data_IF_843001452897
#
_entry.id   IF_843001452897
#
_cell.length_a   1.000
_cell.length_b   1.000
_cell.length_c   1.000
_cell.angle_alpha   90.00
_cell.angle_beta   90.00
_cell.angle_gamma   90.00
#
_symmetry.space_group_name_H-M   'P 1'
#
loop_
_entity.id
_entity.type
_entity.pdbx_description
1 polymer ?
#
# COMPACT_ATOMS: atom_id res chain seq x y z
N UNK A 1 -35.90 -8.28 -41.39
CA UNK A 1 -35.00 -9.15 -41.91
C UNK A 1 -35.50 -11.03 -41.58
N UNK A 2 -36.16 -11.62 -40.62
CA UNK A 2 -36.54 -13.29 -40.89
C UNK A 2 -37.60 -12.99 -42.05
N UNK A 3 -38.68 -12.20 -42.04
CA UNK A 3 -39.74 -12.22 -42.72
C UNK A 3 -38.86 -11.93 -44.47
N UNK A 4 -37.59 -11.79 -44.95
CA UNK A 4 -37.13 -11.27 -45.83
C UNK A 4 -36.52 -12.64 -46.48
N UNK A 5 -35.82 -13.29 -45.74
CA UNK A 5 -35.44 -14.65 -46.40
C UNK A 5 -36.54 -15.55 -46.63
N UNK A 6 -37.09 -15.49 -48.22
CA UNK A 6 -37.72 -17.09 -48.70
C UNK A 6 -36.75 -17.57 -49.77
N UNK A 7 -37.09 -19.22 -49.32
CA UNK A 7 -36.10 -20.29 -50.17
C UNK A 7 -36.64 -20.95 -50.60
N UNK A 8 -37.23 -20.65 -51.98
CA UNK A 8 -37.52 -21.66 -53.21
C UNK A 8 -37.00 -22.78 -53.58
N UNK A 9 -36.89 -23.69 -53.36
CA UNK A 9 -35.98 -24.94 -53.78
C UNK A 9 -37.07 -25.71 -55.08
N UNK A 10 -36.44 -25.74 -56.05
CA UNK A 10 -36.95 -26.65 -57.50
C UNK A 10 -35.87 -27.81 -57.30
N UNK A 11 -35.97 -28.71 -57.71
CA UNK A 11 -35.13 -30.08 -57.60
C UNK A 11 -34.60 -30.25 -59.23
N UNK A 12 -33.24 -30.06 -59.24
CA UNK A 12 -32.66 -30.72 -60.36
C UNK A 12 -33.17 -32.40 -60.44
N UNK A 13 -34.23 -32.30 -61.70
CA UNK A 13 -33.96 -33.91 -62.02
C UNK A 13 -33.04 -33.93 -63.15
N UNK A 14 -32.29 -34.56 -63.15
CA UNK A 14 -31.22 -35.59 -63.61
C UNK A 14 -31.69 -36.91 -64.53
N UNK A 15 -32.68 -37.11 -65.64
CA UNK A 15 -33.10 -38.11 -66.17
C UNK A 15 -32.40 -38.59 -67.57
N UNK A 16 -31.91 -39.73 -67.33
CA UNK A 16 -31.72 -40.39 -68.62
C UNK A 16 -32.60 -41.81 -69.21
N UNK A 17 -31.95 -42.23 -70.49
CA UNK A 17 -32.91 -43.28 -71.01
C UNK A 17 -32.21 -44.27 -70.47
N UNK A 18 -31.79 -44.35 -69.24
CA UNK A 18 -31.34 -45.76 -68.83
C UNK A 18 -31.10 -47.23 -69.03
N UNK A 19 -32.51 -47.51 -69.13
CA UNK A 19 -33.05 -49.15 -69.44
C UNK A 19 -32.61 -48.95 -70.95
N UNK A 20 -32.51 -47.63 -71.82
CA UNK A 20 -32.34 -47.75 -73.77
C UNK A 20 -30.52 -47.99 -73.64
N UNK A 21 -30.26 -47.08 -73.04
CA UNK A 21 -28.99 -47.21 -72.85
C UNK A 21 -27.99 -48.05 -72.38
N UNK A 22 -28.75 -48.60 -70.81
CA UNK A 22 -28.05 -50.13 -71.03
C UNK A 22 -28.36 -51.27 -71.86
N UNK A 23 -29.79 -51.79 -72.65
CA UNK A 23 -30.03 -52.16 -73.30
C UNK A 23 -29.32 -52.40 -74.47
N UNK A 24 -29.26 -50.99 -75.08
CA UNK A 24 -27.88 -51.06 -76.22
C UNK A 24 -26.33 -51.12 -75.73
N UNK A 25 -25.78 -50.91 -74.71
CA UNK A 25 -24.55 -50.60 -74.29
C UNK A 25 -24.18 -52.64 -74.04
N UNK A 26 -25.23 -53.35 -73.76
CA UNK A 26 -25.51 -54.70 -72.98
C UNK A 26 -25.38 -55.23 -74.87
N UNK A 27 -25.98 -54.95 -75.45
CA UNK A 27 -25.81 -55.79 -76.88
C UNK A 27 -24.81 -55.37 -78.34
N UNK A 28 -24.40 -53.90 -77.45
CA UNK A 28 -22.83 -53.92 -78.35
C UNK A 28 -22.02 -54.73 -77.47
N UNK A 29 -21.86 -55.00 -76.19
CA UNK A 29 -21.35 -55.96 -75.44
C UNK A 29 -20.89 -57.18 -75.65
N UNK A 30 -22.13 -57.61 -76.41
CA UNK A 30 -22.26 -59.79 -77.13
C UNK A 30 -21.53 -59.29 -77.94
N UNK A 31 -20.98 -58.22 -78.66
CA UNK A 31 -20.06 -58.45 -80.30
C UNK A 31 -18.60 -58.88 -79.51
N UNK A 32 -18.33 -58.54 -78.36
CA UNK A 32 -17.06 -58.54 -77.51
C UNK A 32 -16.53 -59.86 -76.81
N UNK A 33 -17.66 -60.80 -76.76
CA UNK A 33 -17.28 -62.31 -76.19
C UNK A 33 -16.59 -62.87 -77.28
N UNK A 34 -15.09 -62.54 -77.49
CA UNK A 34 -14.46 -63.00 -78.24
C UNK A 34 -13.20 -64.03 -77.88
N UNK A 35 -12.84 -64.74 -78.27
CA UNK A 35 -12.05 -65.88 -77.56
C UNK A 35 -10.35 -65.09 -78.53
N UNK A 36 -9.42 -64.99 -77.87
CA UNK A 36 -8.32 -63.81 -78.15
C UNK A 36 -7.41 -65.02 -78.80
N UNK A 37 -7.29 -64.90 -79.82
CA UNK A 37 -6.34 -66.28 -80.51
C UNK A 37 -5.07 -65.22 -81.21
N UNK A 38 -3.79 -65.96 -81.32
CA UNK A 38 -2.48 -65.29 -81.67
C UNK A 38 -2.97 -63.97 -83.22
N UNK A 39 -3.75 -64.56 -84.06
CA UNK A 39 -4.06 -63.61 -85.19
C UNK A 39 -4.87 -62.72 -84.73
N UNK A 40 -6.01 -62.81 -83.71
CA UNK A 40 -7.35 -62.02 -82.99
C UNK A 40 -6.26 -60.63 -82.36
N UNK A 41 -5.11 -60.63 -81.76
CA UNK A 41 -4.80 -59.64 -80.91
C UNK A 41 -4.93 -58.28 -80.83
N UNK A 42 -4.40 -57.92 -81.90
CA UNK A 42 -4.78 -56.40 -82.67
C UNK A 42 -5.90 -55.85 -82.59
N UNK A 43 -6.94 -56.76 -82.85
CA UNK A 43 -8.45 -56.22 -83.09
C UNK A 43 -8.89 -56.32 -81.68
N UNK A 44 -8.67 -57.77 -81.03
CA UNK A 44 -9.38 -57.42 -79.47
C UNK A 44 -8.63 -56.27 -78.97
N UNK A 45 -6.97 -55.35 -79.12
CA UNK A 45 -6.82 -54.07 -78.52
C UNK A 45 -7.29 -53.12 -78.48
N UNK A 46 -7.88 -52.92 -79.96
CA UNK A 46 -8.63 -51.69 -80.64
C UNK A 46 -10.27 -51.90 -80.16
N UNK A 47 -10.66 -53.16 -79.96
CA UNK A 47 -11.80 -53.47 -78.84
C UNK A 47 -11.78 -52.86 -78.03
N UNK A 48 -10.82 -53.04 -76.99
CA UNK A 48 -10.49 -52.66 -75.46
C UNK A 48 -10.13 -51.38 -75.78
N UNK A 49 -9.74 -50.66 -76.38
CA UNK A 49 -9.57 -49.17 -77.00
C UNK A 49 -11.06 -48.26 -76.83
N UNK A 50 -12.10 -48.91 -77.71
CA UNK A 50 -13.23 -48.14 -77.73
C UNK A 50 -14.03 -48.13 -76.70
N UNK A 51 -14.16 -48.99 -75.68
CA UNK A 51 -14.61 -49.85 -74.40
C UNK A 51 -14.47 -48.68 -73.47
N UNK A 52 -12.94 -48.83 -73.64
CA UNK A 52 -11.79 -47.57 -72.79
C UNK A 52 -12.85 -46.17 -73.07
N UNK A 53 -12.85 -45.84 -74.14
CA UNK A 53 -13.35 -44.33 -74.83
C UNK A 53 -14.78 -44.01 -74.20
N UNK A 54 -15.67 -45.64 -74.44
CA UNK A 54 -16.81 -45.20 -74.16
C UNK A 54 -17.11 -45.33 -72.82
N UNK A 55 -16.74 -45.45 -71.78
CA UNK A 55 -16.79 -45.54 -70.49
C UNK A 55 -16.31 -44.27 -70.21
N UNK A 56 -15.24 -43.42 -70.56
CA UNK A 56 -14.52 -41.98 -70.90
C UNK A 56 -15.64 -41.18 -71.05
N UNK A 57 -16.52 -41.20 -72.11
CA UNK A 57 -17.57 -40.58 -72.26
C UNK A 57 -18.53 -40.31 -71.53
N UNK A 58 -19.50 -42.11 -71.08
CA UNK A 58 -20.16 -41.80 -70.07
C UNK A 58 -19.62 -41.43 -68.80
N UNK A 59 -18.64 -41.33 -68.05
CA UNK A 59 -18.12 -40.97 -66.73
C UNK A 59 -18.20 -39.30 -67.02
N UNK A 60 -17.42 -38.87 -67.96
CA UNK A 60 -17.33 -37.22 -68.25
C UNK A 60 -18.59 -36.82 -68.65
N UNK A 61 -19.42 -37.20 -69.52
CA UNK A 61 -21.29 -36.89 -69.32
C UNK A 61 -21.92 -36.78 -68.10
N UNK A 62 -21.59 -37.68 -67.43
CA UNK A 62 -22.28 -37.82 -66.13
C UNK A 62 -21.61 -36.36 -64.95
N UNK A 63 -20.42 -36.71 -65.04
CA UNK A 63 -19.81 -35.37 -64.00
C UNK A 63 -19.99 -34.07 -64.30
N UNK A 64 -20.72 -33.58 -65.84
CA UNK A 64 -20.55 -32.48 -66.39
C UNK A 64 -21.97 -31.93 -66.30
N UNK A 65 -22.85 -33.19 -66.33
CA UNK A 65 -24.19 -32.68 -66.13
C UNK A 65 -24.76 -32.79 -64.66
N UNK A 66 -23.39 -33.54 -63.63
CA UNK A 66 -23.70 -33.53 -62.40
C UNK A 66 -23.54 -31.88 -61.89
N UNK A 67 -22.10 -31.71 -62.28
CA UNK A 67 -21.63 -30.38 -61.90
C UNK A 67 -22.41 -29.33 -62.26
N UNK A 68 -22.92 -29.15 -63.09
CA UNK A 68 -23.79 -28.13 -63.79
C UNK A 68 -25.15 -28.28 -62.85
N UNK A 69 -26.09 -29.12 -62.68
CA UNK A 69 -27.26 -29.67 -62.08
C UNK A 69 -26.62 -28.49 -60.07
N UNK A 70 -25.61 -29.28 -60.60
CA UNK A 70 -24.66 -28.62 -58.44
C UNK A 70 -24.85 -27.34 -58.38
N UNK A 71 -24.31 -26.51 -59.75
CA UNK A 71 -23.88 -25.65 -59.88
C UNK A 71 -24.53 -24.14 -59.33
N UNK A 72 -26.40 -24.21 -59.15
CA UNK A 72 -26.27 -23.48 -58.52
C UNK A 72 -26.96 -23.38 -56.90
N UNK A 73 -26.94 -25.01 -56.30
CA UNK A 73 -27.18 -24.83 -55.76
C UNK A 73 -25.16 -24.67 -54.68
N UNK A 74 -24.36 -24.39 -55.20
CA UNK A 74 -23.26 -24.04 -54.61
C UNK A 74 -23.23 -22.38 -55.01
N UNK A 75 -23.51 -21.94 -55.97
CA UNK A 75 -24.02 -20.38 -55.92
C UNK A 75 -24.53 -20.02 -55.23
N UNK A 76 -25.86 -20.50 -54.19
CA UNK A 76 -27.02 -20.46 -53.47
C UNK A 76 -26.00 -20.50 -51.76
N UNK A 77 -25.46 -21.48 -51.77
CA UNK A 77 -24.49 -21.61 -50.34
C UNK A 77 -23.67 -20.19 -50.38
N UNK A 78 -22.80 -20.36 -51.28
CA UNK A 78 -22.10 -19.17 -51.90
C UNK A 78 -22.68 -17.75 -51.26
N UNK A 79 -23.18 -17.74 -51.75
CA UNK A 79 -24.20 -16.18 -51.63
C UNK A 79 -25.06 -16.23 -49.88
N UNK A 80 -25.32 -17.02 -49.08
CA UNK A 80 -25.62 -17.33 -48.32
C UNK A 80 -24.51 -17.18 -46.95
N UNK A 81 -23.61 -17.59 -47.75
CA UNK A 81 -22.09 -17.64 -46.70
C UNK A 81 -21.32 -16.07 -46.91
N UNK A 82 -21.61 -15.11 -47.76
CA UNK A 82 -21.36 -13.93 -47.94
C UNK A 82 -22.15 -13.14 -47.07
N UNK A 83 -23.67 -13.30 -47.36
CA UNK A 83 -24.57 -12.78 -46.34
C UNK A 83 -24.32 -12.80 -44.79
N UNK A 84 -23.83 -13.62 -44.30
CA UNK A 84 -23.63 -14.26 -42.74
C UNK A 84 -22.22 -13.48 -42.85
N UNK A 85 -21.24 -13.59 -43.36
CA UNK A 85 -19.88 -12.74 -43.35
C UNK A 85 -20.05 -11.56 -43.02
N UNK A 86 -21.39 -10.96 -44.04
CA UNK A 86 -21.62 -9.54 -43.67
C UNK A 86 -21.67 -9.07 -42.22
N UNK A 87 -22.75 -10.00 -41.93
CA UNK A 87 -23.42 -9.86 -40.64
C UNK A 87 -22.57 -9.78 -39.55
N UNK A 88 -21.69 -10.72 -39.57
CA UNK A 88 -20.03 -11.02 -38.80
C UNK A 88 -19.07 -10.01 -38.72
N UNK A 89 -18.90 -9.57 -40.04
CA UNK A 89 -17.67 -8.31 -40.35
C UNK A 89 -18.75 -7.11 -39.46
N UNK A 90 -20.32 -6.69 -39.87
CA UNK A 90 -21.00 -5.60 -39.12
C UNK A 90 -20.74 -5.76 -37.73
N UNK A 91 -21.02 -6.86 -37.08
CA UNK A 91 -20.87 -7.12 -35.53
C UNK A 91 -19.47 -7.25 -35.19
N UNK A 92 -18.72 -7.24 -35.57
CA UNK A 92 -17.19 -7.17 -35.23
C UNK A 92 -16.47 -5.56 -35.35
N UNK A 93 -17.27 -5.29 -36.46
CA UNK A 93 -16.88 -3.68 -36.20
C UNK A 93 -17.56 -2.59 -35.01
N UNK A 94 -18.54 -3.09 -34.87
CA UNK A 94 -19.28 -2.79 -33.51
C UNK A 94 -18.61 -3.12 -31.76
N UNK A 95 -18.19 -4.25 -32.30
CA UNK A 95 -17.23 -4.76 -30.80
C UNK A 95 -15.90 -4.14 -31.06
N UNK A 96 -15.38 -3.92 -31.86
CA UNK A 96 -13.97 -3.26 -32.27
C UNK A 96 -14.11 -1.48 -31.93
N UNK A 97 -14.90 -0.46 -32.10
CA UNK A 97 -15.56 0.28 -31.57
C UNK A 97 -16.18 0.57 -30.13
N UNK A 98 -16.79 -0.48 -29.96
CA UNK A 98 -17.21 -0.61 -28.06
C UNK A 98 -15.48 -0.67 -27.49
N UNK A 99 -14.77 -1.35 -27.90
CA UNK A 99 -13.80 -1.53 -27.14
C UNK A 99 -12.85 -0.36 -26.84
N UNK A 100 -12.86 -0.09 -28.17
CA UNK A 100 -11.91 1.49 -28.16
C UNK A 100 -12.56 2.79 -27.61
N UNK A 101 -13.52 3.00 -27.58
CA UNK A 101 -14.37 3.78 -26.73
C UNK A 101 -14.17 3.38 -24.97
N UNK A 102 -14.32 2.08 -24.58
CA UNK A 102 -14.60 1.72 -23.33
C UNK A 102 -12.79 2.10 -22.89
N UNK A 103 -11.73 1.53 -23.45
CA UNK A 103 -10.45 1.98 -23.37
C UNK A 103 -9.87 3.12 -23.50
N UNK A 104 -10.55 4.24 -24.04
CA UNK A 104 -10.67 5.55 -24.51
C UNK A 104 -10.88 6.16 -23.06
N UNK A 105 -11.75 5.66 -22.46
CA UNK A 105 -12.85 5.96 -21.61
C UNK A 105 -11.77 5.97 -20.01
N UNK A 106 -11.57 4.23 -19.86
CA UNK A 106 -10.36 4.18 -18.46
C UNK A 106 -9.25 5.19 -18.68
N UNK A 107 -8.34 5.39 -20.17
CA UNK A 107 -7.37 6.10 -20.10
C UNK A 107 -7.84 7.90 -19.44
N UNK A 108 -9.19 8.23 -19.91
CA UNK A 108 -9.94 9.37 -19.44
C UNK A 108 -10.26 9.56 -18.12
N UNK A 109 -10.20 8.15 -17.17
CA UNK A 109 -10.23 8.28 -16.37
C UNK A 109 -9.33 8.52 -15.30
N UNK A 110 -8.26 7.63 -15.77
CA UNK A 110 -7.03 7.37 -15.22
C UNK A 110 -5.95 9.07 -15.33
N UNK A 111 -6.63 9.73 -16.06
CA UNK A 111 -6.15 10.96 -16.53
C UNK A 111 -6.45 11.45 -15.25
N UNK A 112 -7.68 11.76 -15.28
CA UNK A 112 -8.65 12.79 -14.17
C UNK A 112 -8.33 12.47 -13.11
N UNK A 113 -8.08 10.90 -12.27
CA UNK A 113 -8.12 10.46 -11.15
C UNK A 113 -6.50 11.26 -10.93
N UNK A 114 -6.08 11.18 -11.74
CA UNK A 114 -4.33 11.07 -11.22
C UNK A 114 -4.13 12.82 -11.10
N UNK A 115 -4.99 13.44 -12.07
CA UNK A 115 -4.95 14.81 -12.08
C UNK A 115 -5.81 15.33 -10.47
N UNK A 116 -6.89 15.10 -10.06
CA UNK A 116 -7.22 14.91 -8.58
C UNK A 116 -6.78 14.74 -8.15
N UNK A 117 -5.69 13.28 -7.52
CA UNK A 117 -5.62 13.02 -6.32
C UNK A 117 -4.43 14.23 -6.50
N UNK A 118 -3.57 14.88 -6.98
CA UNK A 118 -2.05 15.38 -7.47
C UNK A 118 -3.04 16.90 -6.90
N UNK A 119 -4.22 16.95 -7.14
CA UNK A 119 -4.35 18.21 -6.61
C UNK A 119 -4.97 18.34 -4.97
N UNK A 120 -5.42 16.56 -4.81
CA UNK A 120 -5.89 17.07 -3.13
C UNK A 120 -4.63 16.96 -2.32
N UNK A 121 -3.46 15.80 -2.71
CA UNK A 121 -2.28 16.27 -2.22
C UNK A 121 -1.78 17.51 -1.60
N UNK A 122 -1.98 18.40 -2.93
CA UNK A 122 -1.54 19.24 -2.63
C UNK A 122 -2.75 20.49 -1.82
N UNK A 123 -3.60 20.42 -1.55
CA UNK A 123 -4.88 21.21 -0.85
C UNK A 123 -4.51 20.59 0.63
N UNK A 124 -4.44 19.43 0.82
CA UNK A 124 -3.89 18.84 2.27
C UNK A 124 -2.42 18.82 2.55
N UNK A 125 -1.85 19.51 2.08
CA UNK A 125 -0.37 19.63 2.35
C UNK A 125 0.30 18.20 2.83
N UNK A 126 -0.08 17.06 2.04
CA UNK A 126 0.43 15.44 1.81
C UNK A 126 1.77 15.71 1.36
N UNK A 127 3.04 15.78 2.56
CA UNK A 127 4.79 15.27 2.17
C UNK A 127 4.65 14.41 1.04
N UNK A 128 5.56 14.48 0.22
CA UNK A 128 5.82 13.23 -0.77
C UNK A 128 5.91 11.60 0.24
N UNK A 129 6.87 11.88 1.12
CA UNK A 129 6.78 10.21 2.08
C UNK A 129 5.75 9.84 2.26
N UNK A 130 3.91 10.54 2.03
CA UNK A 130 3.23 9.85 2.81
C UNK A 130 2.35 9.58 1.53
N UNK A 131 2.77 9.93 0.58
CA UNK A 131 2.31 9.98 -1.04
C UNK A 131 1.62 8.85 -1.24
N UNK A 132 0.68 7.47 -0.47
CA UNK A 132 0.57 6.04 -0.94
C UNK A 132 -0.65 5.89 -1.71
N UNK A 133 -2.09 6.85 -1.88
CA UNK A 133 -3.04 7.01 -2.37
C UNK A 133 -3.17 5.81 -3.91
N UNK A 134 -3.25 4.49 -4.19
CA UNK A 134 -3.53 4.48 -5.40
C UNK A 134 -4.61 4.37 -6.09
N UNK A 135 -4.97 4.54 -7.02
CA UNK A 135 -5.96 5.22 -7.63
C UNK A 135 -6.21 3.68 -9.10
N UNK A 136 -5.64 3.32 -9.99
CA UNK A 136 -5.95 2.32 -10.70
C UNK A 136 -6.88 1.31 -11.09
N UNK A 137 -7.58 1.38 -9.81
CA UNK A 137 -8.36 0.24 -9.71
C UNK A 137 -10.08 1.19 -10.08
N UNK A 138 -9.57 2.49 -10.05
CA UNK A 138 -10.64 3.44 -10.35
C UNK A 138 -10.86 3.68 -11.31
N UNK A 139 -10.04 3.60 -12.14
CA UNK A 139 -10.68 3.71 -14.01
C UNK A 139 -11.13 2.92 -14.28
N UNK A 140 -12.29 2.95 -13.77
CA UNK A 140 -13.62 2.01 -14.76
C UNK A 140 -14.40 2.79 -15.67
N UNK A 141 -15.27 2.46 -16.27
CA UNK A 141 -16.23 3.30 -17.07
C UNK A 141 -16.83 4.22 -16.13
N UNK A 142 -17.90 3.55 -15.03
CA UNK A 142 -18.39 4.73 -14.32
C UNK A 142 -17.50 5.65 -13.31
N UNK A 143 -16.35 5.65 -13.74
CA UNK A 143 -15.74 6.85 -12.77
C UNK A 143 -15.78 8.46 -13.78
N UNK A 144 -15.99 7.95 -14.71
CA UNK A 144 -16.40 9.45 -16.06
C UNK A 144 -17.63 9.68 -15.67
N UNK A 145 -18.58 10.52 -16.06
CA UNK A 145 -19.55 11.10 -15.97
C UNK A 145 -19.91 11.44 -17.55
N UNK A 146 -21.36 11.14 -18.29
CA UNK A 146 -21.34 11.65 -19.59
C UNK A 146 -21.59 13.05 -20.39
N UNK A 147 -20.97 13.69 -19.10
CA UNK A 147 -20.28 15.03 -19.39
C UNK A 147 -18.56 15.14 -19.32
N UNK A 148 -17.75 13.91 -19.48
CA UNK A 148 -16.75 13.75 -19.39
C UNK A 148 -15.98 14.55 -17.71
N UNK A 149 -16.64 14.49 -17.16
CA UNK A 149 -16.15 14.79 -15.34
C UNK A 149 -15.97 13.21 -14.57
N UNK A 150 -15.41 13.65 -13.76
CA UNK A 150 -15.03 12.77 -12.66
C UNK A 150 -16.91 12.44 -12.15
N UNK A 151 -17.02 11.28 -11.73
CA UNK A 151 -18.04 10.85 -10.69
C UNK A 151 -17.83 11.13 -9.68
N UNK A 152 -19.23 11.50 -8.61
CA UNK A 152 -18.76 11.90 -7.30
C UNK A 152 -18.45 10.65 -6.17
N UNK A 153 -18.77 9.29 -6.82
CA UNK A 153 -18.19 8.03 -6.21
C UNK A 153 -16.63 8.03 -6.37
N UNK A 154 -15.80 8.10 -7.39
CA UNK A 154 -14.83 8.14 -8.00
C UNK A 154 -13.66 9.14 -7.06
N UNK A 155 -14.68 10.26 -7.41
CA UNK A 155 -13.65 11.35 -6.29
C UNK A 155 -13.50 11.33 -5.06
N UNK A 156 -14.88 10.63 -3.96
CA UNK A 156 -14.64 10.28 -3.01
C UNK A 156 -14.07 9.08 -2.35
N UNK A 157 -13.84 8.26 -3.34
CA UNK A 157 -13.01 7.11 -3.18
C UNK A 157 -11.16 7.45 -3.31
N UNK A 158 -11.08 8.49 -3.98
CA UNK A 158 -9.78 9.59 -4.18
C UNK A 158 -9.59 10.03 -2.86
N UNK A 159 -10.70 10.93 -2.31
CA UNK A 159 -10.49 11.67 -1.00
C UNK A 159 -10.50 10.81 0.65
N UNK A 160 -10.93 9.46 0.19
CA UNK A 160 -10.48 8.69 1.26
C UNK A 160 -9.72 8.33 1.53
N UNK A 161 -8.92 8.16 0.26
CA UNK A 161 -7.43 7.47 0.16
C UNK A 161 -6.04 8.49 0.58
N UNK A 162 -6.86 9.70 0.08
CA UNK A 162 -5.80 11.20 0.50
C UNK A 162 -5.93 11.25 1.84
N UNK A 163 -7.54 11.23 2.67
CA UNK A 163 -7.38 11.36 3.66
C UNK A 163 -7.07 10.45 4.40
N UNK A 164 -6.27 8.75 4.42
CA UNK A 164 -5.69 8.26 5.13
C UNK A 164 -3.91 8.80 4.83
N UNK A 165 -3.42 8.90 3.70
CA UNK A 165 -2.44 9.64 3.41
C UNK A 165 -1.92 10.47 4.89
N UNK A 166 -2.77 11.54 4.59
CA UNK A 166 -2.79 12.76 5.70
C UNK A 166 -2.84 12.33 7.18
N UNK A 167 -3.65 11.25 7.45
CA UNK A 167 -3.26 11.39 8.70
C UNK A 167 -2.52 9.94 9.50
N UNK A 168 -1.99 9.40 8.03
CA UNK A 168 -0.70 8.84 8.76
C UNK A 168 0.67 9.80 9.11
N UNK A 169 0.77 11.27 7.88
CA UNK A 169 1.21 12.23 8.87
C UNK A 169 0.92 12.78 9.41
N UNK A 170 0.02 13.23 9.64
CA UNK A 170 -0.66 13.57 10.99
C UNK A 170 -0.09 13.23 12.09
N UNK A 171 -0.26 11.44 12.30
CA UNK A 171 0.19 10.72 13.05
C UNK A 171 1.92 10.57 13.33
N UNK A 172 2.37 10.45 11.92
CA UNK A 172 3.93 10.82 12.26
C UNK A 172 4.37 11.93 12.73
N UNK A 173 4.15 13.28 12.61
CA UNK A 173 3.87 14.65 13.26
C UNK A 173 3.92 14.71 14.49
N UNK A 174 2.83 14.33 14.91
CA UNK A 174 2.35 13.80 16.61
C UNK A 174 3.74 13.14 17.12
N UNK A 175 3.80 12.36 16.86
CA UNK A 175 4.65 11.12 17.23
C UNK A 175 5.90 11.58 17.20
N UNK A 176 7.02 12.49 16.39
CA UNK A 176 7.74 12.98 16.56
C UNK A 176 7.82 14.36 17.42
N UNK A 177 6.77 15.14 17.56
CA UNK A 177 6.36 15.74 18.20
C UNK A 177 6.48 15.35 19.59
N UNK A 178 6.10 14.24 19.93
CA UNK A 178 5.96 13.67 21.64
C UNK A 178 7.21 13.17 22.16
N UNK A 179 7.92 12.87 20.88
CA UNK A 179 9.29 11.80 21.27
C UNK A 179 10.72 12.49 22.30
N UNK A 180 10.50 13.65 22.03
CA UNK A 180 11.26 14.60 22.81
C UNK A 180 10.86 15.06 24.05
N UNK A 181 9.39 14.98 24.57
CA UNK A 181 9.26 14.98 25.88
C UNK A 181 9.11 13.53 26.46
N UNK A 182 9.02 12.48 25.61
CA UNK A 182 8.43 11.16 26.26
C UNK A 182 10.34 10.84 26.41
N UNK A 183 11.41 11.02 25.72
CA UNK A 183 12.47 10.91 26.14
C UNK A 183 13.37 11.11 27.28
N UNK A 184 13.01 12.85 27.27
CA UNK A 184 13.34 13.31 29.03
C UNK A 184 12.56 12.97 29.68
N UNK A 185 11.07 12.28 29.84
CA UNK A 185 10.53 11.88 30.96
C UNK A 185 10.85 10.82 31.43
N UNK A 186 11.65 9.98 30.48
CA UNK A 186 12.37 8.93 30.45
C UNK A 186 13.93 8.62 31.09
N UNK A 187 14.36 10.35 31.78
CA UNK A 187 15.38 10.61 31.91
C UNK A 187 16.60 10.61 31.26
N UNK A 188 16.49 10.32 30.00
CA UNK A 188 17.55 10.56 29.09
C UNK A 188 18.29 11.93 28.57
N UNK A 189 19.68 11.97 28.80
CA UNK A 189 20.35 12.81 28.66
C UNK A 189 19.84 13.63 27.48
N UNK A 190 19.66 12.71 26.49
CA UNK A 190 19.84 13.20 24.96
C UNK A 190 18.74 12.81 24.11
N UNK A 191 17.82 13.63 23.54
CA UNK A 191 16.52 12.53 23.09
C UNK A 191 16.19 12.31 22.01
N UNK A 192 15.61 10.79 22.21
CA UNK A 192 15.71 9.75 20.95
C UNK A 192 15.34 11.11 19.26
N UNK A 193 16.23 11.24 18.64
CA UNK A 193 15.62 11.85 16.73
C UNK A 193 14.55 10.46 16.19
N UNK A 194 14.39 11.47 15.25
CA UNK A 194 13.51 10.58 14.18
C UNK A 194 14.25 9.41 13.85
N UNK A 195 15.39 9.64 13.39
CA UNK A 195 16.61 8.49 13.11
C UNK A 195 16.21 7.09 13.67
N UNK A 196 16.46 7.01 15.01
CA UNK A 196 16.02 6.00 16.26
C UNK A 196 14.65 5.23 15.48
N UNK A 197 13.57 6.10 15.48
CA UNK A 197 11.88 5.87 15.79
C UNK A 197 11.80 5.37 13.70
N UNK A 198 12.72 5.65 12.79
CA UNK A 198 12.19 5.58 11.49
C UNK A 198 12.13 3.95 11.03
N UNK A 199 12.25 3.06 11.78
CA UNK A 199 12.00 1.63 11.12
C UNK A 199 10.69 1.32 11.58
N UNK A 200 9.81 1.92 12.80
CA UNK A 200 8.62 1.65 13.21
C UNK A 200 8.02 2.62 12.83
N UNK A 201 8.48 4.42 12.39
CA UNK A 201 7.36 5.35 12.46
C UNK A 201 6.56 5.41 11.94
N UNK A 202 5.62 4.72 11.06
CA UNK A 202 4.56 4.19 10.51
C UNK A 202 4.01 2.97 10.87
N UNK A 203 4.35 2.29 11.72
CA UNK A 203 3.22 0.95 12.65
C UNK A 203 2.70 1.58 12.92
N UNK A 204 1.11 0.68 13.39
CA UNK A 204 0.27 0.49 14.32
C UNK A 204 0.55 1.53 15.58
N UNK A 205 -0.42 2.08 16.42
CA UNK A 205 0.35 2.86 17.48
C UNK A 205 0.49 1.76 19.01
N UNK A 206 0.45 0.93 19.00
CA UNK A 206 0.97 -0.06 19.63
C UNK A 206 1.95 -1.25 19.90
N UNK A 207 1.81 -0.93 17.72
CA UNK A 207 3.48 -1.55 18.08
C UNK A 207 4.43 -0.87 18.27
N UNK A 208 4.13 0.66 17.77
CA UNK A 208 4.93 2.53 17.71
C UNK A 208 5.43 2.20 19.01
N UNK A 209 4.44 2.10 20.07
CA UNK A 209 4.59 2.21 21.13
C UNK A 209 5.61 1.36 22.33
N UNK A 210 5.22 0.26 21.95
CA UNK A 210 5.81 -0.77 22.91
C UNK A 210 7.61 -0.78 22.05
N UNK A 211 7.35 -0.27 20.67
CA UNK A 211 9.25 -0.34 20.33
C UNK A 211 9.60 0.97 20.57
N UNK A 212 8.98 1.83 21.14
CA UNK A 212 9.91 3.13 21.31
C UNK A 212 10.25 2.90 22.69
N UNK A 213 9.11 2.08 23.55
CA UNK A 213 9.67 2.37 25.36
C UNK A 213 10.95 1.16 25.22
N UNK A 214 10.86 0.57 24.59
CA UNK A 214 12.21 -0.79 24.23
C UNK A 214 12.97 -0.08 23.99
N UNK A 215 13.44 0.45 23.16
CA UNK A 215 14.37 1.94 22.55
C UNK A 215 14.80 2.76 23.83
N UNK A 216 13.95 3.00 24.24
CA UNK A 216 14.04 4.20 25.63
C UNK A 216 14.69 3.49 26.77
N UNK A 217 14.08 2.21 27.01
CA UNK A 217 14.93 1.15 27.89
C UNK A 217 16.39 1.48 27.81
N UNK A 218 16.44 0.84 26.59
CA UNK A 218 17.77 0.51 25.92
C UNK A 218 18.86 1.21 26.12
N UNK A 219 18.60 2.81 25.95
CA UNK A 219 19.18 3.79 25.96
C UNK A 219 19.39 4.32 27.39
N UNK A 220 18.36 4.25 28.23
CA UNK A 220 18.63 4.64 29.29
C UNK A 220 19.70 3.74 30.49
N UNK A 221 19.62 2.10 30.16
CA UNK A 221 20.31 1.38 30.67
C UNK A 221 21.91 1.54 30.11
N UNK A 222 21.89 2.08 28.51
CA UNK A 222 23.47 2.09 28.44
C UNK A 222 23.91 3.70 28.87
N UNK A 223 23.43 4.84 29.28
CA UNK A 223 23.27 5.86 29.83
C UNK A 223 24.01 5.43 31.10
N UNK A 224 23.73 4.68 32.07
CA UNK A 224 23.60 4.24 33.08
C UNK A 224 24.82 3.56 33.15
N UNK A 225 25.05 2.80 32.48
CA UNK A 225 26.41 1.73 32.38
C UNK A 225 27.69 2.79 32.07
N UNK A 226 27.17 3.81 31.33
CA UNK A 226 28.11 5.20 30.84
C UNK A 226 28.89 5.69 32.26
N UNK A 227 27.86 6.57 32.57
CA UNK A 227 28.03 6.94 33.90
C UNK A 227 28.62 6.07 35.29
N UNK A 228 28.35 5.04 35.67
CA UNK A 228 28.52 4.13 36.40
C UNK A 228 30.19 4.26 36.18
N UNK A 229 30.53 3.61 34.87
CA UNK A 229 32.05 3.76 34.89
C UNK A 229 33.06 4.96 34.20
N UNK A 230 31.73 5.85 34.26
CA UNK A 230 32.97 7.23 34.37
C UNK A 230 32.88 7.60 36.12
N UNK A 231 31.85 7.32 37.26
CA UNK A 231 32.18 7.66 38.25
C UNK A 231 33.37 6.83 38.93
N UNK A 232 33.12 5.44 38.27
CA UNK A 232 34.23 4.64 38.83
C UNK A 232 35.90 5.11 38.64
N UNK A 233 35.95 5.51 37.04
CA UNK A 233 37.25 5.75 36.38
C UNK A 233 37.53 7.32 37.94
N UNK A 234 36.61 8.18 37.80
CA UNK A 234 36.98 9.47 38.14
C UNK A 234 37.54 9.20 40.36
N UNK A 235 36.47 7.99 40.68
CA UNK A 235 36.95 7.48 41.95
C UNK A 235 38.19 6.66 41.73
N UNK A 236 38.44 6.00 41.18
CA UNK A 236 40.36 5.62 40.99
C UNK A 236 41.11 6.60 40.64
N UNK A 237 41.03 7.38 40.00
CA UNK A 237 42.03 8.58 39.76
C UNK A 237 42.46 9.31 41.15
N UNK A 238 40.79 10.01 42.12
CA UNK A 238 40.86 10.42 42.55
C UNK A 238 41.99 9.75 43.97
N UNK A 239 41.96 8.26 44.09
CA UNK A 239 42.68 7.29 45.03
C UNK A 239 44.11 7.40 44.44
N UNK A 240 43.81 7.29 43.28
CA UNK A 240 45.16 7.21 43.08
C UNK A 240 46.40 8.31 42.77
N UNK A 241 45.38 9.86 43.14
CA UNK A 241 45.86 11.02 43.30
C UNK A 241 46.40 11.27 44.62
N UNK A 242 45.33 10.78 46.27
CA UNK A 242 45.70 11.02 47.09
C UNK A 242 46.77 10.10 47.63
N UNK A 243 46.86 8.81 46.96
CA UNK A 243 47.89 7.99 47.33
C UNK A 243 48.93 8.46 47.20
N UNK A 244 49.24 9.04 45.66
CA UNK A 244 50.41 10.12 44.99
C UNK A 244 50.71 11.31 46.25
N UNK A 245 49.83 12.09 46.58
CA UNK A 245 50.20 12.87 47.77
C UNK A 245 50.80 12.27 49.38
N UNK A 246 50.06 11.52 49.62
CA UNK A 246 50.91 10.57 50.82
C UNK A 246 51.66 10.34 50.69
N UNK A 247 52.33 9.77 49.69
CA UNK A 247 53.51 9.29 48.74
C UNK A 247 54.65 10.60 49.02
N UNK A 248 54.31 11.89 48.52
CA UNK A 248 55.00 12.45 48.38
C UNK A 248 55.53 13.27 49.75
N UNK A 249 54.29 13.16 50.96
CA UNK A 249 54.50 13.99 51.69
C UNK A 249 55.50 12.99 52.87
N UNK A 250 55.06 11.76 52.86
CA UNK A 250 55.89 11.11 53.18
C UNK A 250 57.35 10.49 52.65
N UNK A 251 57.69 10.83 51.67
CA UNK A 251 58.92 11.52 50.86
C UNK A 251 59.68 12.78 51.44
N UNK A 252 59.30 14.07 51.42
CA UNK A 252 59.42 15.01 52.01
C UNK A 252 59.48 14.88 53.95
N UNK A 253 58.73 14.20 54.45
CA UNK A 253 58.96 14.04 55.47
C UNK A 253 60.42 13.28 56.06
N UNK A 254 60.96 12.47 55.28
CA UNK A 254 62.19 11.81 55.16
C UNK A 254 63.36 12.32 54.39
N UNK A 255 63.28 13.45 53.86
CA UNK A 255 64.02 14.22 53.76
C UNK A 255 64.26 15.54 54.39
N UNK A 256 63.72 15.18 55.64
CA UNK A 256 63.62 16.66 56.86
C UNK A 256 64.14 15.88 58.55
N UNK A 257 64.64 14.74 58.20
CA UNK A 257 65.71 14.57 59.26
C UNK A 257 65.24 14.42 60.45
N UNK A 258 63.91 13.93 60.74
CA UNK A 258 63.49 13.76 62.41
C UNK A 258 63.05 11.87 62.31
N UNK A 259 64.06 10.88 63.17
CA UNK A 259 63.77 9.82 63.48
C UNK A 259 62.60 10.00 64.76
N UNK A 260 61.42 10.26 64.68
CA UNK A 260 60.88 9.43 66.28
C UNK A 260 59.74 8.27 65.23
N UNK A 261 60.09 6.84 66.08
CA UNK A 261 59.51 5.56 65.25
C UNK A 261 58.24 5.81 65.28
N UNK A 262 57.85 6.23 66.83
CA UNK A 262 56.19 6.18 67.72
C UNK A 262 55.53 7.25 66.52
N UNK A 263 55.83 8.19 66.36
CA UNK A 263 54.94 9.02 65.50
C UNK A 263 53.69 8.80 64.34
N UNK A 264 55.10 7.67 64.03
CA UNK A 264 54.63 7.70 61.93
C UNK A 264 53.55 6.12 62.42
N UNK A 265 53.35 5.71 63.34
CA UNK A 265 52.54 4.28 62.99
C UNK A 265 51.12 4.70 63.83
N UNK A 266 50.91 5.98 64.62
CA UNK A 266 49.73 6.80 65.09
C UNK A 266 48.92 7.56 63.80
N UNK A 267 50.09 7.97 63.33
CA UNK A 267 49.59 8.87 61.74
C UNK A 267 49.47 7.87 60.48
N UNK A 268 49.68 6.47 60.49
CA UNK A 268 49.39 6.01 59.48
C UNK A 268 48.19 5.43 59.79
N UNK A 269 47.97 4.70 61.18
CA UNK A 269 46.89 4.40 61.41
C UNK A 269 45.27 5.57 61.70
N UNK A 270 45.68 6.58 61.92
CA UNK A 270 44.98 7.79 61.38
C UNK A 270 44.52 7.77 59.80
N UNK A 271 46.01 8.07 59.01
CA UNK A 271 45.51 7.85 57.19
C UNK A 271 44.54 6.81 56.98
N UNK A 272 44.91 5.67 57.60
CA UNK A 272 43.81 4.10 56.90
C UNK A 272 42.83 4.33 57.62
N UNK A 273 42.62 4.81 58.79
CA UNK A 273 41.23 5.31 59.52
C UNK A 273 40.04 6.16 58.49
N UNK A 274 40.42 7.20 57.49
CA UNK A 274 40.49 8.38 57.18
C UNK A 274 40.03 7.67 55.59
N UNK A 275 40.75 6.81 55.55
CA UNK A 275 40.66 6.33 53.54
C UNK A 275 39.53 4.91 54.16
N UNK A 276 39.56 4.63 54.91
CA UNK A 276 38.24 3.40 55.70
C UNK A 276 36.93 4.09 55.50
N UNK A 277 36.95 4.98 55.94
CA UNK A 277 35.91 6.20 56.17
C UNK A 277 34.80 6.73 55.02
N UNK A 278 36.06 6.89 53.77
CA UNK A 278 35.35 7.38 52.65
C UNK A 278 35.21 5.96 51.77
N UNK A 279 35.74 4.72 52.33
CA UNK A 279 35.07 3.61 51.40
C UNK A 279 33.57 2.89 51.91
N UNK A 280 33.21 3.42 53.20
CA UNK A 280 32.18 2.84 53.91
C UNK A 280 30.81 4.10 53.40
N UNK A 281 31.20 5.10 53.08
CA UNK A 281 29.89 5.71 52.98
C UNK A 281 29.05 5.57 51.27
N UNK A 282 28.20 4.73 51.24
CA UNK A 282 27.10 4.42 51.00
C UNK A 282 26.11 5.68 51.13
N UNK A 283 26.03 6.55 49.98
CA UNK A 283 24.48 7.42 50.27
C UNK A 283 23.42 6.71 49.80
N UNK A 284 22.75 6.19 50.78
CA UNK A 284 21.17 5.71 51.20
C UNK A 284 20.24 7.28 50.15
N UNK A 285 19.56 6.83 49.64
CA UNK A 285 18.32 7.96 49.20
C UNK A 285 17.92 8.63 49.88
N UNK A 286 17.70 10.01 49.78
CA UNK A 286 16.51 10.86 49.55
C UNK A 286 16.52 12.23 49.65
N UNK A 287 16.57 13.11 48.36
CA UNK A 287 15.76 14.57 48.11
C UNK A 287 16.36 15.49 46.77
N UNK A 288 15.68 15.08 45.94
CA UNK A 288 15.77 16.23 44.71
C UNK A 288 15.36 17.15 45.40
N UNK A 289 15.72 18.52 45.25
CA UNK A 289 15.41 19.44 45.72
C UNK A 289 16.49 20.41 45.19
N UNK A 290 16.56 21.00 44.35
CA UNK A 290 16.79 22.18 43.51
C UNK A 290 18.02 22.75 44.15
N UNK A 291 19.48 22.99 43.89
CA UNK A 291 19.93 24.05 43.16
C UNK A 291 20.30 25.02 42.17
N UNK A 292 19.30 25.91 42.20
CA UNK A 292 19.36 26.93 40.77
C UNK A 292 20.91 27.81 41.74
N UNK A 293 21.72 28.39 40.84
CA UNK A 293 22.24 29.84 41.18
C UNK A 293 22.77 30.13 39.54
N UNK A 294 22.15 31.36 39.15
CA UNK A 294 22.34 32.81 39.24
C UNK A 294 22.99 33.52 37.83
N UNK A 295 22.90 34.36 37.11
CA UNK A 295 22.65 35.68 37.29
C UNK A 295 21.93 36.52 36.16
N UNK A 296 21.16 36.98 35.57
CA UNK A 296 21.38 38.54 35.61
C UNK A 296 19.44 38.84 35.87
N UNK A 297 19.92 40.31 36.74
CA UNK A 297 18.80 41.56 36.51
C UNK A 297 17.31 41.49 36.14
N UNK A 298 16.63 41.77 36.89
CA UNK A 298 15.50 42.47 36.29
C UNK A 298 13.88 42.15 36.95
N UNK A 299 13.23 42.76 37.95
CA UNK A 299 11.89 43.52 38.27
C UNK A 299 10.74 41.95 38.48
N UNK A 300 10.14 41.82 39.68
CA UNK A 300 8.66 41.22 40.32
C UNK A 300 9.05 39.17 40.51
N UNK A 301 8.63 39.27 41.89
CA UNK A 301 9.36 37.77 41.65
C UNK A 301 7.53 36.97 41.94
N UNK A 302 7.02 36.93 40.70
CA UNK A 302 5.85 36.15 41.18
C UNK A 302 5.76 35.42 39.46
N UNK A 303 5.64 33.97 40.02
CA UNK A 303 5.49 32.75 38.55
C UNK A 303 4.13 33.00 38.66
N UNK A 304 3.64 32.88 37.16
CA UNK A 304 2.47 32.78 36.98
C UNK A 304 2.15 31.23 36.20
N UNK A 305 1.44 30.22 36.95
CA UNK A 305 1.35 28.76 36.63
C UNK A 305 -0.04 28.87 35.88
N UNK A 306 -0.42 28.39 34.59
CA UNK A 306 -1.83 27.98 33.82
C UNK A 306 -1.90 26.82 33.85
N UNK A 307 -2.71 26.38 34.77
CA UNK A 307 -3.69 24.84 35.19
C UNK A 307 -5.22 24.65 34.47
N UNK A 308 -4.81 23.74 33.83
CA UNK A 308 -6.26 23.72 32.86
C UNK A 308 -7.23 22.62 33.52
N UNK A 309 -8.12 22.44 34.44
CA UNK A 309 -8.82 21.47 35.12
C UNK A 309 -10.20 21.20 33.99
N UNK A 310 -10.74 20.19 34.02
CA UNK A 310 -11.55 19.76 33.18
C UNK A 310 -12.85 19.34 34.67
N UNK A 311 -13.81 19.32 34.59
CA UNK A 311 -15.00 19.70 35.48
C UNK A 311 -16.26 18.52 34.57
N UNK A 312 -16.52 17.74 35.08
CA UNK A 312 -18.05 17.00 34.64
C UNK A 312 -18.95 18.18 35.57
N UNK A 313 -20.31 18.37 35.14
CA UNK A 313 -21.31 18.76 35.66
C UNK A 313 -22.39 18.46 35.01
N UNK A 314 -23.61 17.76 35.67
CA UNK A 314 -25.03 17.95 35.01
C UNK A 314 -25.99 19.42 35.31
N UNK A 315 -25.98 19.44 33.96
CA UNK A 315 -27.12 20.58 33.42
C UNK A 315 -28.28 20.40 33.17
N UNK A 316 -29.39 21.29 32.98
CA UNK A 316 -30.11 21.51 31.98
C UNK A 316 -29.83 21.74 30.63
N UNK A 317 -30.35 20.39 30.04
CA UNK A 317 -29.89 20.79 28.40
C UNK A 317 -30.14 21.56 27.75
N UNK A 318 -30.97 22.60 28.18
CA UNK A 318 -31.65 23.76 27.53
C UNK A 318 -31.02 25.26 27.93
N UNK A 319 -30.19 24.98 29.10
CA UNK A 319 -29.69 26.24 29.89
C UNK A 319 -28.90 26.99 28.74
N UNK A 320 -28.34 28.41 28.50
CA UNK A 320 -27.39 29.18 27.51
C UNK A 320 -25.96 28.94 28.41
N UNK A 321 -25.01 28.55 27.54
CA UNK A 321 -23.86 28.49 28.34
C UNK A 321 -23.62 29.34 28.83
N UNK A 322 -23.40 30.88 28.61
CA UNK A 322 -23.46 31.83 29.48
C UNK A 322 -23.63 31.49 30.80
N UNK A 323 -25.04 31.26 31.14
CA UNK A 323 -26.08 30.83 32.76
C UNK A 323 -25.00 29.59 33.47
N UNK A 324 -24.41 28.93 32.38
CA UNK A 324 -23.46 27.25 33.16
C UNK A 324 -22.55 28.60 33.72
N UNK A 325 -22.24 28.66 32.84
CA UNK A 325 -20.53 28.95 33.18
C UNK A 325 -20.55 30.29 34.37
N UNK A 326 -21.75 30.96 34.45
CA UNK A 326 -21.89 32.05 35.36
C UNK A 326 -22.28 31.72 36.81
N UNK A 327 -22.74 30.23 37.01
CA UNK A 327 -23.13 29.46 38.00
C UNK A 327 -22.01 28.77 38.28
N UNK A 328 -21.37 27.99 37.42
CA UNK A 328 -19.87 27.58 37.68
C UNK A 328 -18.53 28.64 38.46
N UNK A 329 -18.57 29.76 38.06
CA UNK A 329 -17.71 30.97 38.53
C UNK A 329 -18.15 31.38 40.03
N UNK A 330 -19.44 31.29 40.10
CA UNK A 330 -19.92 31.51 41.08
C UNK A 330 -20.01 30.54 42.64
N UNK A 331 -19.60 29.36 42.03
CA UNK A 331 -19.19 28.33 42.95
C UNK A 331 -17.71 28.26 43.22
N UNK A 332 -17.00 28.41 42.26
CA UNK A 332 -15.74 28.57 42.42
C UNK A 332 -15.24 29.51 42.76
N UNK A 333 -15.47 30.68 43.00
CA UNK A 333 -15.45 31.92 43.78
C UNK A 333 -15.57 31.82 45.34
N UNK A 334 -16.92 30.73 45.49
CA UNK A 334 -17.64 30.73 46.89
C UNK A 334 -16.65 29.49 47.53
N UNK A 335 -15.61 28.97 46.38
CA UNK A 335 -14.70 27.60 47.19
C UNK A 335 -13.30 28.40 47.41
N UNK A 336 -13.31 29.72 47.14
CA UNK A 336 -12.17 30.30 47.80
C UNK A 336 -11.14 30.38 46.10
N UNK A 337 -11.42 30.50 45.01
CA UNK A 337 -10.75 30.40 43.92
C UNK A 337 -11.13 32.00 43.08
N UNK A 338 -10.01 32.72 42.92
CA UNK A 338 -10.53 33.96 43.47
C UNK A 338 -9.46 34.37 41.64
N UNK A 339 -8.76 33.64 41.02
CA UNK A 339 -7.82 33.46 40.10
C UNK A 339 -7.79 33.70 38.71
N UNK A 340 -9.52 32.49 38.37
CA UNK A 340 -9.71 32.39 37.28
C UNK A 340 -9.81 33.04 35.75
N UNK A 341 -8.79 32.81 35.44
CA UNK A 341 -8.64 33.41 33.72
C UNK A 341 -9.47 33.10 33.07
N UNK A 342 -10.09 32.00 32.69
CA UNK A 342 -10.71 31.32 31.31
C UNK A 342 -11.82 30.15 31.83
N UNK A 343 -12.73 30.24 31.27
CA UNK A 343 -13.43 28.75 31.45
C UNK A 343 -14.40 28.84 30.15
N UNK A 344 -14.08 27.29 29.44
CA UNK A 344 -14.91 27.08 28.36
C UNK A 344 -16.21 25.74 28.71
N UNK A 345 -16.77 25.72 28.12
CA UNK A 345 -18.12 24.92 28.60
C UNK A 345 -18.11 24.37 27.21
N UNK A 346 -18.08 23.02 27.39
CA UNK A 346 -18.14 22.07 26.07
C UNK A 346 -19.20 21.30 26.26
N UNK A 347 -20.55 21.42 25.67
CA UNK A 347 -21.46 20.51 25.65
C UNK A 347 -21.58 19.34 24.94
N UNK A 348 -20.89 18.25 25.18
CA UNK A 348 -21.50 16.68 24.24
C UNK A 348 -22.88 16.85 23.88
N UNK A 349 -23.58 17.10 22.76
CA UNK A 349 -24.86 16.96 22.44
C UNK A 349 -24.57 15.31 22.38
N UNK A 350 -26.02 15.01 23.50
CA UNK A 350 -25.99 13.58 23.01
C UNK A 350 -26.56 13.15 21.86
N UNK A 351 -26.18 11.95 20.95
CA UNK A 351 -26.27 11.38 19.90
C UNK A 351 -27.58 11.40 19.44
N UNK A 352 -28.70 11.91 18.94
CA UNK A 352 -30.25 11.84 18.36
C UNK A 352 -30.20 10.73 18.07
#
# INVERSE_FOLDING_TARGET
MKDLIRIEAKPALLSVNFAELEKHLAKELEKYDVVVTGDTVKDAKALATELNATKKIIDTRRKDEVAKASEPVKQFDANMKKLVAMCEAGRQKILDQVQRFEDETRAKALELLTEYRVERWTDLAVNDEFRRAQINDLAILSAVTGKGALAASARRSVDERVMADKSMQDRTERRLLLLENQSLKAGLASPLTRDHVNSFLFEPEEVYQAQLDRIIESEVKRQEEAEQKLREKIQRENVAAAEKQVQETISQAKEVGVIDRDLLDEASQTAADLASSIISKEPDQSDTAQTQSSRSCGESNTVTCFIVCSFELQVDPRAPEEVIRKKFMAKMEAAGFQSLVSVRVNKQQAAA
#
